data_IF_241694524714
#
_entry.id   IF_241694524714
#
_cell.length_a   1.000
_cell.length_b   1.000
_cell.length_c   1.000
_cell.angle_alpha   90.00
_cell.angle_beta   90.00
_cell.angle_gamma   90.00
#
_symmetry.space_group_name_H-M   'P 1'
#
loop_
_entity.id
_entity.type
_entity.pdbx_description
1 polymer ?
#
# COMPACT_ATOMS: atom_id res chain seq x y z
N UNK A 1 10.03 8.53 -7.95
CA UNK A 1 11.07 8.97 -9.02
C UNK A 1 11.95 9.90 -8.15
N UNK A 2 11.78 10.72 -7.33
CA UNK A 2 12.76 11.36 -6.11
C UNK A 2 13.86 10.70 -5.92
N UNK A 3 13.36 9.28 -5.02
CA UNK A 3 14.43 8.34 -4.76
C UNK A 3 15.30 7.87 -5.93
N UNK A 4 15.03 8.32 -7.02
CA UNK A 4 15.79 7.62 -8.19
C UNK A 4 16.24 8.52 -8.55
N UNK A 5 16.07 9.68 -8.75
CA UNK A 5 17.30 11.23 -8.95
C UNK A 5 18.45 10.98 -8.54
N UNK A 6 19.29 11.58 -9.55
CA UNK A 6 20.17 11.51 -9.50
C UNK A 6 20.81 13.09 -8.17
N UNK A 7 20.19 13.60 -8.28
CA UNK A 7 20.11 14.66 -7.11
C UNK A 7 20.24 14.16 -5.32
N UNK A 8 21.56 14.51 -4.88
CA UNK A 8 21.26 13.83 -3.86
C UNK A 8 20.82 14.33 -3.04
N UNK A 9 20.33 15.67 -2.83
CA UNK A 9 19.47 16.19 -1.92
C UNK A 9 18.01 15.45 -2.08
N UNK A 10 17.23 15.06 -3.09
CA UNK A 10 16.22 14.82 -3.08
C UNK A 10 16.13 13.32 -2.90
N UNK A 11 17.12 12.68 -3.56
CA UNK A 11 17.18 11.41 -3.06
C UNK A 11 16.72 11.06 -1.30
N UNK A 12 18.23 11.86 -0.62
CA UNK A 12 18.01 11.73 1.08
C UNK A 12 16.89 12.26 1.53
N UNK A 13 16.22 13.51 1.17
CA UNK A 13 14.82 13.77 1.70
C UNK A 13 13.67 12.32 1.62
N UNK A 14 13.79 12.01 -0.05
CA UNK A 14 12.50 11.00 0.11
C UNK A 14 13.06 9.56 0.68
N UNK A 15 14.73 9.77 0.81
CA UNK A 15 15.17 8.29 1.90
C UNK A 15 14.25 8.42 3.36
N UNK A 16 14.61 9.81 3.80
CA UNK A 16 14.20 9.96 5.29
C UNK A 16 12.37 10.12 5.71
N UNK A 17 11.80 10.43 4.43
CA UNK A 17 10.34 10.04 4.50
C UNK A 17 10.07 8.92 4.90
N UNK A 18 10.80 7.87 3.67
CA UNK A 18 10.05 6.51 3.75
C UNK A 18 10.99 5.98 4.87
N UNK A 19 11.79 5.87 4.98
CA UNK A 19 12.45 5.48 6.27
C UNK A 19 11.42 5.49 7.47
N UNK A 20 11.27 6.93 7.87
CA UNK A 20 10.18 7.24 9.04
C UNK A 20 9.23 6.92 8.88
N UNK A 21 7.99 6.96 7.88
CA UNK A 21 7.07 6.28 7.93
C UNK A 21 6.73 4.97 7.52
N UNK A 22 7.52 4.56 6.99
CA UNK A 22 7.50 3.07 7.03
C UNK A 22 8.12 2.19 8.37
N UNK A 23 9.10 3.28 8.92
CA UNK A 23 9.77 2.83 10.30
C UNK A 23 8.85 2.50 11.27
N UNK A 24 8.61 3.49 11.37
CA UNK A 24 6.88 3.70 12.86
C UNK A 24 5.93 3.50 12.77
N UNK A 25 5.14 2.94 13.78
CA UNK A 25 3.85 2.29 13.65
C UNK A 25 2.58 3.36 13.23
N UNK A 26 1.50 3.42 12.52
CA UNK A 26 0.60 4.05 11.72
C UNK A 26 -0.04 4.35 13.23
N UNK A 27 -0.28 3.51 14.15
CA UNK A 27 -1.11 4.14 14.97
C UNK A 27 -0.50 5.33 15.92
N UNK A 28 0.27 5.34 15.76
CA UNK A 28 1.61 5.92 16.70
C UNK A 28 1.71 7.53 16.29
N UNK A 29 1.87 7.11 14.73
CA UNK A 29 1.62 8.71 13.35
C UNK A 29 0.70 9.09 14.08
N UNK A 30 -0.75 8.55 14.11
CA UNK A 30 -2.13 9.14 13.94
C UNK A 30 -2.35 9.80 15.42
N UNK A 31 -1.63 9.41 16.29
CA UNK A 31 -1.62 9.65 17.92
C UNK A 31 -0.65 11.59 17.97
N UNK A 32 0.24 11.04 17.38
CA UNK A 32 1.26 12.65 17.23
C UNK A 32 0.66 13.39 16.59
N UNK A 33 0.10 13.11 15.06
CA UNK A 33 -1.15 14.14 14.51
C UNK A 33 -2.35 14.35 14.72
N UNK A 34 -2.70 14.02 16.11
CA UNK A 34 -3.77 14.27 16.73
C UNK A 34 -3.29 15.21 18.07
N UNK A 35 -2.54 14.84 18.73
CA UNK A 35 -2.23 15.72 20.13
C UNK A 35 -0.79 16.68 19.27
N UNK A 36 -0.93 16.82 17.76
CA UNK A 36 -0.09 18.26 17.18
C UNK A 36 0.16 19.70 18.37
N UNK A 37 -1.21 19.61 18.77
CA UNK A 37 -0.96 21.18 19.54
C UNK A 37 -0.27 21.23 20.55
N UNK A 38 -0.32 19.54 21.00
CA UNK A 38 0.30 19.88 22.37
C UNK A 38 1.83 20.41 22.00
N UNK A 39 2.47 20.17 21.05
CA UNK A 39 3.83 20.90 20.40
C UNK A 39 3.33 22.21 19.97
N UNK A 40 2.69 22.38 18.81
CA UNK A 40 2.43 23.92 18.46
C UNK A 40 0.50 23.92 18.71
N UNK A 41 0.81 25.10 19.51
CA UNK A 41 -0.39 25.35 19.73
C UNK A 41 -1.39 26.12 18.73
N UNK A 42 -0.13 26.89 17.71
CA UNK A 42 -0.94 27.91 16.66
C UNK A 42 -0.23 27.28 15.50
N UNK A 43 -0.79 27.12 14.12
CA UNK A 43 -0.18 27.34 13.27
C UNK A 43 0.24 28.26 11.92
N UNK A 44 1.03 29.10 11.47
CA UNK A 44 0.99 29.73 10.78
C UNK A 44 2.09 30.48 11.69
N UNK A 45 2.08 32.02 10.71
CA UNK A 45 3.11 33.16 11.48
C UNK A 45 2.17 34.67 11.29
N UNK A 46 1.93 35.41 12.68
CA UNK A 46 1.39 36.70 12.89
C UNK A 46 -0.22 36.55 12.38
N UNK A 47 -0.86 37.39 11.53
CA UNK A 47 -2.01 37.56 11.40
C UNK A 47 -2.44 36.22 10.56
N UNK A 48 -2.04 35.52 9.92
CA UNK A 48 -2.09 34.35 9.20
C UNK A 48 -1.97 33.05 10.12
N UNK A 49 -1.95 32.99 11.73
CA UNK A 49 -1.78 31.73 12.89
C UNK A 49 -3.25 31.58 12.62
N UNK A 50 -3.24 29.94 12.66
CA UNK A 50 -4.81 29.69 13.32
C UNK A 50 -4.37 28.41 14.70
N UNK A 51 -5.24 28.23 15.14
CA UNK A 51 -5.46 27.04 16.55
C UNK A 51 -5.17 25.81 15.94
N UNK A 52 -4.33 25.03 16.07
CA UNK A 52 -3.99 23.55 15.76
C UNK A 52 -5.30 22.55 15.52
N UNK A 53 -5.60 23.11 16.95
CA UNK A 53 -7.08 22.03 17.52
C UNK A 53 -8.37 22.86 16.28
N UNK A 54 -8.40 23.45 15.85
CA UNK A 54 -9.59 23.66 14.87
C UNK A 54 -9.18 23.53 13.32
N UNK A 55 -8.07 23.38 13.03
CA UNK A 55 -7.16 22.60 11.60
C UNK A 55 -7.29 21.52 11.48
N UNK A 56 -6.83 20.53 12.79
CA UNK A 56 -6.42 19.17 13.32
C UNK A 56 -7.45 18.53 13.73
N UNK A 57 -8.32 18.53 13.38
CA UNK A 57 -10.08 17.68 13.68
C UNK A 57 -9.54 16.28 13.87
N UNK A 58 -10.19 15.14 14.78
CA UNK A 58 -9.98 13.90 14.52
C UNK A 58 -9.64 13.42 13.49
N UNK A 59 -10.86 13.70 12.12
CA UNK A 59 -10.70 13.10 10.87
C UNK A 59 -9.86 13.33 9.92
N UNK A 60 -9.03 14.95 10.24
CA UNK A 60 -7.69 15.31 9.35
C UNK A 60 -6.50 15.02 9.88
N UNK A 61 -6.70 14.64 11.62
CA UNK A 61 -5.65 13.93 11.84
C UNK A 61 -5.58 12.27 11.38
N UNK A 62 -6.30 11.61 11.39
CA UNK A 62 -6.23 10.31 10.57
C UNK A 62 -5.94 9.90 8.96
N UNK A 63 -6.51 11.26 8.15
CA UNK A 63 -6.30 11.31 7.28
C UNK A 63 -4.66 11.76 6.73
N UNK A 64 -4.12 12.53 7.79
CA UNK A 64 -2.57 12.55 7.00
C UNK A 64 -1.82 11.48 7.75
N UNK A 65 -2.16 10.88 8.79
CA UNK A 65 -1.25 10.08 9.61
C UNK A 65 -1.66 8.64 8.17
N UNK A 66 -2.79 8.19 7.91
CA UNK A 66 -3.23 7.35 6.89
C UNK A 66 -2.17 7.78 5.62
N UNK A 67 -2.45 8.73 5.05
CA UNK A 67 -2.27 8.88 3.48
C UNK A 67 -0.52 9.32 3.56
N UNK A 68 -0.17 9.73 4.49
CA UNK A 68 1.25 10.01 4.74
C UNK A 68 2.05 8.58 5.08
N UNK A 69 1.43 7.99 5.81
CA UNK A 69 2.02 6.43 5.79
C UNK A 69 2.07 5.78 4.36
N UNK A 70 0.63 5.61 4.02
CA UNK A 70 0.63 4.92 2.93
C UNK A 70 1.23 5.10 1.92
N UNK A 71 1.52 6.51 2.09
CA UNK A 71 2.34 7.46 0.43
C UNK A 71 3.67 7.01 0.63
N UNK A 72 4.41 6.63 1.33
CA UNK A 72 5.60 6.06 1.72
C UNK A 72 5.49 4.22 1.73
N UNK A 73 4.89 3.90 1.82
CA UNK A 73 4.61 2.19 0.90
C UNK A 73 4.38 2.38 -0.35
N UNK A 74 3.53 3.11 -1.21
CA UNK A 74 3.23 3.53 -2.19
C UNK A 74 4.65 3.97 -3.40
N UNK A 75 5.29 4.99 -2.60
CA UNK A 75 6.57 4.99 -3.32
C UNK A 75 7.44 3.86 -3.50
N UNK A 76 7.54 3.12 -2.34
CA UNK A 76 8.96 2.15 -2.32
C UNK A 76 7.55 0.79 -3.73
N UNK A 77 6.39 0.58 -3.77
CA UNK A 77 5.86 -0.26 -4.67
C UNK A 77 5.85 0.35 -6.57
N UNK A 78 6.02 1.37 -6.16
CA UNK A 78 6.35 2.47 -7.43
C UNK A 78 7.66 2.30 -8.02
N UNK A 79 8.84 2.15 -6.70
CA UNK A 79 10.42 2.75 -7.03
C UNK A 79 10.22 0.56 -7.21
N UNK A 80 10.19 0.04 -6.92
CA UNK A 80 10.33 -1.19 -7.05
C UNK A 80 9.93 -1.48 -8.47
N UNK A 81 8.55 -1.03 -9.14
CA UNK A 81 7.91 -1.67 -10.20
C UNK A 81 9.07 -0.91 -11.32
N UNK A 82 9.50 0.08 -11.42
CA UNK A 82 10.00 0.70 -12.28
C UNK A 82 11.83 0.41 -12.40
N UNK A 83 12.07 -0.56 -11.23
CA UNK A 83 12.98 -1.17 -11.02
C UNK A 83 13.22 -2.95 -11.87
N UNK A 84 11.80 -3.02 -11.65
CA UNK A 84 12.15 -4.59 -12.03
C UNK A 84 11.70 -4.29 -13.85
N UNK A 85 12.27 -3.06 -14.71
CA UNK A 85 11.85 -2.90 -15.91
C UNK A 85 13.08 -3.65 -16.41
N UNK A 86 13.34 -3.85 -17.28
CA UNK A 86 14.78 -4.10 -18.05
C UNK A 86 15.56 -3.25 -18.60
N UNK A 87 17.07 -2.85 -18.20
CA UNK A 87 17.36 -1.74 -18.47
C UNK A 87 17.97 -1.97 -19.80
N UNK A 88 17.85 -3.16 -20.34
CA UNK A 88 18.24 -3.26 -21.99
C UNK A 88 16.94 -2.98 -22.75
N UNK A 89 16.17 -2.53 -22.06
CA UNK A 89 14.71 -1.48 -22.85
C UNK A 89 15.21 -0.24 -22.41
N UNK A 90 15.78 0.39 -21.84
CA UNK A 90 16.05 2.06 -21.83
C UNK A 90 16.94 2.17 -22.68
N UNK A 91 18.32 1.16 -22.45
CA UNK A 91 19.36 1.50 -23.56
C UNK A 91 18.69 1.35 -25.42
N UNK A 92 17.69 0.39 -25.63
CA UNK A 92 17.50 0.29 -26.73
C UNK A 92 15.85 1.51 -26.81
N UNK A 93 15.47 1.79 -26.49
CA UNK A 93 14.84 2.96 -26.39
C UNK A 93 15.99 4.29 -26.55
N UNK A 94 17.16 4.45 -26.15
CA UNK A 94 17.93 5.77 -26.34
C UNK A 94 18.42 5.30 -27.26
N UNK A 95 18.78 4.39 -28.20
CA UNK A 95 19.76 3.88 -29.03
C UNK A 95 18.57 4.08 -30.40
N UNK A 96 17.23 3.98 -30.05
CA UNK A 96 16.84 4.43 -31.20
C UNK A 96 16.27 6.39 -31.13
N UNK A 97 16.71 7.01 -30.14
CA UNK A 97 17.06 8.20 -30.42
C UNK A 97 15.59 8.85 -29.45
N UNK A 98 14.91 7.70 -28.47
CA UNK A 98 13.92 8.53 -27.86
C UNK A 98 14.68 9.49 -26.66
N UNK A 99 13.93 10.29 -26.27
CA UNK A 99 14.34 11.38 -25.29
C UNK A 99 13.88 10.32 -23.92
N UNK A 100 14.78 10.68 -23.02
CA UNK A 100 14.61 9.58 -21.21
C UNK A 100 12.77 10.45 -21.54
N UNK A 101 12.00 10.98 -21.36
CA UNK A 101 10.87 11.26 -20.80
C UNK A 101 9.93 10.49 -22.26
N UNK A 102 10.25 10.25 -22.81
CA UNK A 102 9.59 9.50 -23.84
C UNK A 102 10.04 7.91 -23.88
N UNK A 103 10.92 7.34 -23.48
CA UNK A 103 11.61 6.53 -22.60
C UNK A 103 10.34 6.06 -21.97
N UNK A 104 10.71 6.51 -20.39
CA UNK A 104 9.80 6.89 -19.11
C UNK A 104 8.39 5.99 -20.10
N UNK A 105 7.65 7.60 -20.29
CA UNK A 105 6.22 7.03 -20.76
C UNK A 105 5.91 5.86 -21.79
N UNK A 106 6.53 5.79 -22.84
CA UNK A 106 6.27 4.96 -24.13
C UNK A 106 6.72 3.52 -23.57
N UNK A 107 7.79 3.37 -22.62
CA UNK A 107 8.76 2.11 -22.88
C UNK A 107 8.35 1.32 -21.12
N UNK A 108 9.02 1.94 -19.88
CA UNK A 108 9.01 2.15 -18.95
C UNK A 108 8.13 2.15 -17.90
N UNK A 109 7.46 3.15 -17.72
CA UNK A 109 5.82 3.00 -17.01
C UNK A 109 4.80 2.11 -17.65
N UNK A 110 4.33 1.71 -18.89
CA UNK A 110 3.48 0.88 -19.12
C UNK A 110 3.74 -0.71 -18.79
N UNK A 111 5.05 -0.87 -18.96
CA UNK A 111 5.40 -2.41 -18.09
C UNK A 111 5.85 -2.43 -16.73
N UNK A 112 5.92 -1.66 -15.88
CA UNK A 112 6.28 -0.96 -14.86
C UNK A 112 4.70 -1.24 -14.02
N UNK A 113 3.90 -0.49 -14.83
CA UNK A 113 2.60 -0.76 -14.00
C UNK A 113 1.95 -2.70 -14.07
N UNK A 114 2.23 -2.64 -14.47
CA UNK A 114 1.76 -4.50 -14.34
C UNK A 114 2.24 -4.99 -13.36
N UNK A 115 3.52 -4.64 -12.84
CA UNK A 115 4.23 -4.71 -11.28
C UNK A 115 4.00 -3.76 -10.50
N UNK A 116 3.54 -2.82 -10.75
CA UNK A 116 2.88 -1.98 -9.58
C UNK A 116 1.06 -2.08 -8.98
N UNK A 117 0.58 -2.82 -10.41
CA UNK A 117 -0.42 -2.82 -9.72
C UNK A 117 -1.43 -3.44 -8.98
N UNK A 118 -0.58 -5.04 -8.69
CA UNK A 118 -1.32 -5.96 -8.17
C UNK A 118 -0.65 -5.52 -6.72
N UNK A 119 0.58 -5.10 -6.06
CA UNK A 119 0.58 -5.11 -4.97
C UNK A 119 -0.04 -3.60 -4.46
N UNK A 120 -0.41 -2.74 -5.14
CA UNK A 120 -1.23 -1.57 -5.10
C UNK A 120 -2.80 -1.98 -5.18
N UNK A 121 -3.19 -3.10 -5.16
CA UNK A 121 -4.23 -3.60 -4.58
C UNK A 121 -4.74 -3.94 -3.49
N UNK A 122 -3.49 -4.67 -3.13
CA UNK A 122 -3.30 -5.30 -2.00
C UNK A 122 -2.98 -4.47 -0.58
N UNK A 123 -2.22 -3.41 -1.02
CA UNK A 123 -2.57 -2.14 -0.44
C UNK A 123 -3.80 -1.34 0.16
N UNK A 124 -4.78 -1.07 -0.82
CA UNK A 124 -5.90 -0.55 -0.61
C UNK A 124 -6.75 -1.09 -0.08
N UNK A 125 -6.55 -2.75 0.12
CA UNK A 125 -7.73 -3.55 0.95
C UNK A 125 -6.96 -3.69 2.39
N UNK A 126 -5.25 -3.46 3.10
CA UNK A 126 -5.02 -3.47 3.62
C UNK A 126 -5.68 -2.25 4.74
N UNK A 127 -5.72 -0.86 3.64
CA UNK A 127 -5.54 0.19 4.22
C UNK A 127 -7.50 0.27 4.42
N UNK A 128 -8.30 -0.18 3.52
CA UNK A 128 -9.66 -0.68 3.98
C UNK A 128 -9.67 -0.88 5.80
N UNK A 129 -9.27 -1.90 6.34
CA UNK A 129 -8.77 -2.44 7.76
C UNK A 129 -7.82 -1.62 8.44
N UNK A 130 -7.17 -1.15 7.85
CA UNK A 130 -6.22 -0.25 8.77
C UNK A 130 -7.10 1.03 9.10
N UNK A 131 -8.23 1.82 8.63
CA UNK A 131 -8.46 2.53 9.01
C UNK A 131 -9.71 2.26 10.31
N UNK A 132 -9.60 0.83 10.56
CA UNK A 132 -10.56 0.78 11.85
C UNK A 132 -9.51 1.09 13.07
N UNK A 133 -8.08 1.83 12.98
CA UNK A 133 -7.63 2.38 14.30
C UNK A 133 -7.78 3.58 14.69
N UNK A 134 -8.68 4.49 13.49
CA UNK A 134 -8.62 5.90 13.50
C UNK A 134 -10.06 6.06 14.66
N UNK A 135 -10.55 4.59 15.52
CA UNK A 135 -11.50 4.65 16.73
C UNK A 135 -10.82 4.96 17.76
N UNK A 136 -8.78 5.24 17.90
CA UNK A 136 -8.63 5.60 18.70
C UNK A 136 -8.70 6.96 19.24
N UNK A 137 -8.93 7.65 17.97
CA UNK A 137 -9.44 9.20 17.76
C UNK A 137 -10.47 9.89 17.82
N UNK A 138 -11.41 8.77 17.44
CA UNK A 138 -12.64 9.18 17.44
C UNK A 138 -12.96 9.67 16.24
N UNK A 139 -12.55 9.55 14.70
CA UNK A 139 -12.70 9.62 13.61
C UNK A 139 -13.94 9.56 12.86
N UNK A 140 -14.83 8.62 13.11
CA UNK A 140 -16.39 8.63 12.33
C UNK A 140 -16.47 7.52 11.63
N UNK A 141 -15.27 6.49 11.43
CA UNK A 141 -15.58 4.98 10.90
C UNK A 141 -16.15 3.94 10.57
N UNK A 142 -16.66 3.00 10.61
CA UNK A 142 -16.96 2.02 10.58
C UNK A 142 -17.26 1.36 12.19
N UNK A 143 -15.82 0.97 12.45
CA UNK A 143 -15.86 0.30 14.04
C UNK A 143 -16.13 1.48 14.83
N UNK A 144 -15.40 3.04 15.08
CA UNK A 144 -15.83 3.90 15.83
C UNK A 144 -17.54 4.23 16.01
N UNK A 145 -18.19 4.09 14.85
CA UNK A 145 -19.62 3.90 14.94
C UNK A 145 -20.18 3.07 15.55
N UNK A 146 -20.10 1.52 15.23
CA UNK A 146 -20.40 0.09 16.18
C UNK A 146 -20.32 0.51 17.40
N UNK A 147 -18.86 0.48 17.73
CA UNK A 147 -18.35 1.15 19.34
C UNK A 147 -19.44 1.90 20.23
N UNK A 148 -19.69 2.90 19.62
CA UNK A 148 -20.25 3.79 20.27
C UNK A 148 -22.18 3.41 20.41
N UNK A 149 -22.43 2.37 19.37
CA UNK A 149 -23.68 1.53 19.50
C UNK A 149 -23.50 0.98 20.58
N UNK A 150 -22.44 -0.19 20.76
CA UNK A 150 -21.77 -1.35 21.60
C UNK A 150 -22.49 -0.63 23.17
N UNK A 151 -21.41 0.50 23.34
CA UNK A 151 -21.53 1.37 24.34
C UNK A 151 -23.20 2.02 25.32
N UNK A 152 -23.61 2.32 23.99
CA UNK A 152 -24.99 2.65 24.64
C UNK A 152 -26.15 1.49 25.19
N UNK A 153 -25.90 0.65 24.25
CA UNK A 153 -26.76 -0.72 24.32
C UNK A 153 -26.02 -1.78 25.07
N UNK A 154 -24.83 -1.89 25.53
CA UNK A 154 -23.99 -2.91 26.60
C UNK A 154 -24.24 -4.04 25.53
N UNK A 155 -24.20 -3.90 23.82
CA UNK A 155 -24.19 -5.14 23.12
C UNK A 155 -22.65 -5.45 22.86
N UNK A 156 -22.00 -5.30 23.51
CA UNK A 156 -19.96 -4.95 22.82
C UNK A 156 -19.71 -6.20 22.29
N UNK A 157 -20.38 -7.44 22.03
CA UNK A 157 -19.71 -8.73 21.19
C UNK A 157 -20.32 -8.48 19.86
N UNK A 158 -21.82 -8.53 19.99
CA UNK A 158 -23.04 -8.06 18.58
C UNK A 158 -22.26 -7.14 18.08
N UNK A 159 -21.79 -6.27 18.84
CA UNK A 159 -21.47 -5.04 17.79
C UNK A 159 -20.28 -5.18 16.76
N UNK A 160 -19.52 -6.21 17.90
CA UNK A 160 -17.99 -6.42 17.21
C UNK A 160 -18.49 -7.07 15.85
N UNK A 161 -19.06 -8.56 16.15
CA UNK A 161 -19.53 -9.41 14.66
C UNK A 161 -20.31 -8.75 14.02
N UNK A 162 -20.92 -7.89 13.82
CA UNK A 162 -21.54 -6.82 12.90
C UNK A 162 -20.77 -5.68 12.07
N UNK A 163 -19.50 -5.74 12.91
CA UNK A 163 -18.52 -4.77 12.14
C UNK A 163 -17.81 -5.94 11.02
N UNK A 164 -17.29 -7.15 12.13
CA UNK A 164 -16.57 -7.88 11.28
C UNK A 164 -16.87 -8.43 10.36
N UNK A 165 -18.84 -8.67 10.13
CA UNK A 165 -19.51 -9.12 8.75
C UNK A 165 -19.15 -7.93 7.83
N UNK A 166 -19.13 -6.55 8.19
CA UNK A 166 -19.04 -5.63 7.26
C UNK A 166 -17.52 -5.09 6.78
N UNK A 167 -16.28 -5.16 7.46
CA UNK A 167 -15.02 -5.38 6.85
C UNK A 167 -15.38 -6.89 5.96
N UNK A 168 -15.93 -7.85 6.42
CA UNK A 168 -15.44 -9.01 4.99
C UNK A 168 -16.11 -8.63 3.69
N UNK A 169 -17.37 -8.28 4.22
CA UNK A 169 -18.23 -8.25 2.95
C UNK A 169 -17.21 -6.97 2.26
N UNK A 170 -17.17 -5.39 2.53
CA UNK A 170 -15.95 -4.45 1.81
C UNK A 170 -14.90 -5.26 1.33
N UNK A 171 -13.72 -6.25 1.95
CA UNK A 171 -12.63 -6.69 1.41
C UNK A 171 -12.79 -7.34 0.54
N UNK A 172 -13.90 -8.17 0.60
CA UNK A 172 -14.73 -9.45 -0.34
C UNK A 172 -14.47 -8.65 -1.60
N UNK A 173 -15.41 -7.18 -1.66
CA UNK A 173 -15.95 -6.65 -2.91
C UNK A 173 -14.38 -5.98 -3.09
N UNK A 174 -13.73 -5.31 -2.31
CA UNK A 174 -12.52 -4.81 -2.81
C UNK A 174 -11.54 -6.03 -3.27
N UNK A 175 -11.70 -7.34 -3.25
CA UNK A 175 -10.54 -8.77 -3.41
C UNK A 175 -11.20 -8.67 -5.06
N UNK A 176 -12.36 -8.93 -5.28
CA UNK A 176 -13.27 -9.28 -6.33
C UNK A 176 -12.70 -8.18 -7.47
N UNK A 177 -13.04 -6.73 -7.23
CA UNK A 177 -12.39 -6.00 -8.12
C UNK A 177 -10.90 -5.82 -7.79
N UNK A 178 -10.07 -6.27 -7.29
CA UNK A 178 -8.45 -6.30 -7.61
C UNK A 178 -8.27 -8.04 -8.42
N UNK A 179 -8.88 -8.63 -8.07
CA UNK A 179 -8.68 -10.04 -8.93
C UNK A 179 -8.98 -9.78 -10.36
N UNK A 180 -9.94 -8.82 -10.82
CA UNK A 180 -10.37 -8.64 -12.26
C UNK A 180 -9.51 -7.50 -12.66
N UNK A 181 -9.19 -6.37 -11.97
CA UNK A 181 -7.91 -5.43 -12.28
C UNK A 181 -6.08 -6.33 -12.62
N UNK A 182 -5.82 -7.07 -11.62
CA UNK A 182 -4.72 -7.88 -12.20
C UNK A 182 -4.99 -8.99 -13.17
N UNK A 183 -6.24 -9.58 -13.64
CA UNK A 183 -6.15 -10.67 -14.77
C UNK A 183 -5.90 -9.31 -15.92
N UNK A 184 -6.31 -8.59 -15.90
CA UNK A 184 -6.48 -7.21 -17.43
C UNK A 184 -4.76 -6.84 -17.32
N UNK A 185 -4.59 -6.92 -16.30
CA UNK A 185 -2.60 -6.39 -16.26
C UNK A 185 -1.92 -7.45 -16.69
N UNK A 186 -2.44 -8.90 -15.77
CA UNK A 186 -1.21 -9.61 -16.17
C UNK A 186 -1.37 -10.61 -17.64
N UNK A 187 -2.07 -10.06 -18.45
CA UNK A 187 -1.68 -10.59 -19.98
C UNK A 187 -1.21 -9.89 -20.57
N UNK A 188 0.64 -10.43 -20.55
CA UNK A 188 1.64 -10.18 -21.49
C UNK A 188 2.38 -10.25 -20.57
N UNK A 189 2.79 -10.24 -19.19
CA UNK A 189 3.94 -11.19 -18.63
C UNK A 189 3.72 -12.50 -18.48
N UNK A 190 4.82 -12.84 -19.59
CA UNK A 190 4.70 -14.20 -19.40
C UNK A 190 5.12 -15.36 -17.98
N UNK A 191 4.24 -15.68 -17.44
CA UNK A 191 3.96 -16.35 -16.25
C UNK A 191 5.12 -17.15 -16.18
N UNK A 192 6.23 -17.26 -16.84
CA UNK A 192 7.53 -18.45 -16.35
C UNK A 192 7.48 -19.05 -15.11
N UNK A 193 6.80 -20.02 -15.62
CA UNK A 193 6.99 -21.19 -14.22
C UNK A 193 6.61 -20.78 -12.50
N UNK A 194 5.00 -20.36 -12.40
CA UNK A 194 4.24 -20.96 -11.45
C UNK A 194 4.02 -22.27 -11.39
N UNK A 195 5.30 -23.30 -11.83
CA UNK A 195 4.41 -24.59 -11.91
C UNK A 195 3.67 -24.95 -10.57
N UNK A 196 2.43 -24.93 -10.61
CA UNK A 196 1.52 -24.98 -9.25
C UNK A 196 2.20 -25.57 -8.00
N UNK A 197 2.10 -25.53 -6.81
CA UNK A 197 2.71 -25.95 -6.05
C UNK A 197 2.35 -27.32 -5.68
N UNK A 198 0.72 -27.75 -5.83
CA UNK A 198 0.03 -28.83 -6.33
C UNK A 198 1.22 -29.85 -7.42
N UNK A 199 1.68 -29.47 -8.38
CA UNK A 199 2.10 -29.87 -9.45
C UNK A 199 3.57 -30.84 -8.91
N UNK A 200 4.50 -29.73 -8.30
CA UNK A 200 5.46 -30.16 -7.63
C UNK A 200 5.31 -31.34 -6.53
N UNK A 201 4.37 -31.08 -5.62
CA UNK A 201 3.73 -31.97 -4.56
C UNK A 201 3.74 -33.16 -5.22
N UNK A 202 2.85 -33.35 -5.85
CA UNK A 202 2.42 -34.46 -6.60
C UNK A 202 3.98 -35.23 -7.59
N UNK A 203 4.22 -34.50 -7.79
CA UNK A 203 5.85 -35.29 -8.65
C UNK A 203 6.60 -35.72 -7.77
N UNK A 204 6.85 -34.88 -6.63
CA UNK A 204 7.38 -35.66 -5.45
C UNK A 204 6.84 -36.82 -4.33
N UNK A 205 5.60 -36.85 -4.75
CA UNK A 205 4.92 -38.44 -4.53
C UNK A 205 4.43 -39.39 -5.17
N UNK A 206 5.06 -39.55 -6.58
CA UNK A 206 5.05 -40.76 -7.24
C UNK A 206 6.20 -41.76 -6.87
N UNK A 207 6.49 -42.36 -6.44
CA UNK A 207 7.30 -43.87 -5.83
C UNK A 207 8.22 -43.79 -7.32
N UNK A 208 9.81 -43.91 -7.28
CA UNK A 208 10.36 -44.02 -8.44
C UNK A 208 10.65 -44.80 -8.66
N UNK A 209 10.07 -45.34 -10.49
CA UNK A 209 9.86 -46.47 -10.39
C UNK A 209 11.64 -47.48 -10.30
N UNK A 210 11.47 -47.99 -9.36
CA UNK A 210 13.10 -48.86 -9.49
C UNK A 210 12.79 -50.12 -10.53
N UNK A 211 13.96 -49.32 -11.57
CA UNK A 211 14.68 -50.19 -12.63
C UNK A 211 15.41 -51.08 -12.51
N UNK A 212 14.81 -52.35 -11.95
CA UNK A 212 15.83 -53.44 -11.48
C UNK A 212 16.42 -54.06 -13.02
N UNK A 213 17.79 -53.44 -12.89
CA UNK A 213 18.46 -54.32 -14.11
C UNK A 213 19.70 -55.19 -13.57
N UNK A 214 18.70 -56.52 -13.75
CA UNK A 214 19.89 -57.75 -13.64
C UNK A 214 20.38 -57.61 -15.24
N UNK A 215 22.19 -57.37 -15.05
CA UNK A 215 22.85 -58.20 -15.79
C UNK A 215 24.44 -57.77 -15.64
#
# INVERSE_FOLDING_TARGET
>A
VMRLSDNPVLSTVSWFYIWLFRGTPVLVQLLLWFNLALFFPTLGAGPLSVDTNDLIKPFVAALLALALNEAAYMAEVVRAGILAVDEGQTEAAHALGMSQGQTMRRIVLPQAMRVIIPPTGNETITMLKTTSLVLVVGAGDLLTRTSAIAAREFTTIEMLLVASVWYLVLTSVASYGQYHLERRFARGTSAGSQASVGRRILANLRPGRVEGGVR
#
